data_IF_791163769626
#
_entry.id   IF_791163769626
#
_cell.length_a   1.000
_cell.length_b   1.000
_cell.length_c   1.000
_cell.angle_alpha   90.00
_cell.angle_beta   90.00
_cell.angle_gamma   90.00
#
_symmetry.space_group_name_H-M   'P 1'
#
loop_
_entity.id
_entity.type
_entity.pdbx_description
1 polymer ?
#
# COMPACT_ATOMS: atom_id res chain seq x y z
N UNK A 1 -7.25 -44.05 7.92
CA UNK A 1 -7.87 -42.90 7.09
C UNK A 1 -7.86 -41.29 7.33
N UNK A 2 -8.57 -41.32 8.91
CA UNK A 2 -8.67 -39.52 8.94
C UNK A 2 -7.09 -39.14 9.08
N UNK A 3 -6.05 -39.74 9.44
CA UNK A 3 -4.49 -39.20 9.29
C UNK A 3 -4.17 -38.60 7.86
N UNK A 4 -4.90 -38.80 7.04
CA UNK A 4 -4.77 -38.97 5.09
C UNK A 4 -5.73 -37.39 4.92
N UNK A 5 -6.86 -37.60 5.86
CA UNK A 5 -7.33 -35.77 5.70
C UNK A 5 -6.83 -34.41 6.27
N UNK A 6 -5.98 -34.93 7.44
CA UNK A 6 -5.76 -34.40 8.18
C UNK A 6 -4.17 -33.21 7.00
N UNK A 7 -3.78 -34.24 6.46
CA UNK A 7 -2.70 -33.79 5.78
C UNK A 7 -2.92 -33.06 4.27
N UNK A 8 -4.21 -33.52 3.60
CA UNK A 8 -5.13 -32.72 2.39
C UNK A 8 -5.51 -31.55 3.69
N UNK A 9 -6.19 -31.61 4.31
CA UNK A 9 -6.65 -29.86 4.61
C UNK A 9 -5.68 -28.66 4.80
N UNK A 10 -4.38 -29.50 5.45
CA UNK A 10 -3.42 -28.59 5.82
C UNK A 10 -2.47 -28.73 4.36
N UNK A 11 -2.91 -28.94 3.71
CA UNK A 11 -1.97 -28.47 1.82
C UNK A 11 -2.94 -27.69 1.48
N UNK A 12 -4.06 -27.89 1.63
CA UNK A 12 -4.95 -27.00 1.35
C UNK A 12 -4.84 -25.43 1.97
N UNK A 13 -4.54 -25.43 2.94
CA UNK A 13 -4.22 -24.06 3.95
C UNK A 13 -3.01 -23.51 3.57
N UNK A 14 -2.19 -24.12 3.33
CA UNK A 14 -0.51 -23.77 3.10
C UNK A 14 -0.96 -23.16 1.01
N UNK A 15 -1.55 -23.62 0.41
CA UNK A 15 -1.74 -23.04 -0.76
C UNK A 15 -2.41 -21.93 -1.00
N UNK A 16 -3.55 -21.62 0.05
CA UNK A 16 -3.85 -20.45 0.20
C UNK A 16 -3.59 -19.10 0.81
N UNK A 17 -2.71 -19.76 1.58
CA UNK A 17 -2.03 -19.00 2.61
C UNK A 17 -0.90 -17.92 1.20
N UNK A 18 -0.28 -18.95 0.29
CA UNK A 18 0.48 -18.50 -0.95
C UNK A 18 0.04 -17.38 -1.68
N UNK A 19 -1.49 -17.57 -2.12
CA UNK A 19 -2.30 -16.84 -3.14
C UNK A 19 -2.89 -15.37 -2.30
N UNK A 20 -3.30 -15.24 -0.69
CA UNK A 20 -3.18 -13.87 -0.20
C UNK A 20 -2.14 -13.14 0.12
N UNK A 21 -0.66 -13.53 -0.70
CA UNK A 21 0.81 -12.93 -0.78
C UNK A 21 0.95 -11.98 -2.30
N UNK A 22 -0.09 -12.55 -2.97
CA UNK A 22 -0.36 -12.08 -4.53
C UNK A 22 -0.96 -10.10 -4.68
N UNK A 23 -1.68 -10.10 -3.87
CA UNK A 23 -1.71 -8.55 -2.70
C UNK A 23 -0.48 -7.90 -2.27
N UNK A 24 0.52 -8.48 -1.97
CA UNK A 24 1.86 -8.32 -1.22
C UNK A 24 3.31 -8.38 -2.43
N UNK A 25 2.63 -8.20 -3.96
CA UNK A 25 3.21 -8.43 -5.00
C UNK A 25 3.14 -7.20 -5.85
N UNK A 26 1.59 -6.21 -5.22
CA UNK A 26 1.32 -5.07 -6.27
C UNK A 26 2.82 -4.16 -5.60
N UNK A 27 3.03 -3.04 -6.19
CA UNK A 27 4.81 -2.14 -6.61
C UNK A 27 3.73 -1.11 -7.23
N UNK A 28 3.87 -0.02 -6.47
CA UNK A 28 3.56 1.54 -7.24
C UNK A 28 4.28 2.36 -6.94
N UNK A 29 4.66 3.64 -7.36
CA UNK A 29 5.79 4.18 -7.35
C UNK A 29 4.29 5.70 -6.40
N UNK A 30 5.07 5.72 -5.41
CA UNK A 30 4.31 7.16 -4.58
C UNK A 30 5.43 8.47 -4.16
N UNK A 31 4.80 8.96 -4.56
CA UNK A 31 5.91 10.81 -3.64
C UNK A 31 4.54 11.31 -2.80
N UNK A 32 5.33 12.16 -1.91
CA UNK A 32 4.36 13.32 -0.65
C UNK A 32 4.00 14.28 -1.42
N UNK A 33 3.31 14.97 -1.69
CA UNK A 33 2.71 16.03 -2.63
C UNK A 33 2.10 17.16 -1.55
N UNK A 34 2.50 18.12 -1.32
CA UNK A 34 1.94 19.59 -0.41
C UNK A 34 1.61 20.50 -1.49
N UNK A 35 0.26 20.35 -1.35
CA UNK A 35 -0.47 21.21 -2.23
C UNK A 35 -1.32 23.05 -1.45
N UNK A 36 -0.69 23.78 -1.64
CA UNK A 36 -1.52 25.21 -0.80
C UNK A 36 -3.33 25.32 -1.51
N UNK A 37 -3.73 25.18 -0.76
CA UNK A 37 -5.23 25.22 -1.55
C UNK A 37 -5.90 26.62 -1.91
N UNK A 38 -4.95 27.47 -1.11
CA UNK A 38 -5.25 28.92 -1.81
C UNK A 38 -4.77 29.15 -3.13
N UNK A 39 -3.72 28.88 -3.89
CA UNK A 39 -3.23 29.21 -4.71
C UNK A 39 -3.32 28.08 -5.96
N UNK A 40 -3.17 26.76 -5.45
CA UNK A 40 -3.35 25.63 -5.95
C UNK A 40 -1.93 25.03 -6.41
N UNK A 41 -1.00 25.49 -5.99
CA UNK A 41 0.40 25.22 -6.30
C UNK A 41 1.08 24.30 -5.38
N UNK A 42 1.99 23.46 -5.82
CA UNK A 42 2.72 22.51 -5.08
C UNK A 42 3.63 22.83 -4.72
N UNK A 43 3.97 23.11 -3.11
CA UNK A 43 5.25 23.35 -2.53
C UNK A 43 6.42 22.38 -2.16
N UNK A 44 5.62 21.16 -2.67
CA UNK A 44 6.76 19.94 -2.02
C UNK A 44 6.24 19.01 -2.94
N UNK A 45 6.90 18.59 -3.93
CA UNK A 45 6.99 17.40 -4.62
C UNK A 45 8.19 16.41 -4.68
N UNK A 46 8.98 15.84 -3.65
CA UNK A 46 9.97 15.16 -4.35
C UNK A 46 9.83 13.75 -5.03
N UNK A 47 10.80 13.22 -5.14
CA UNK A 47 11.23 12.43 -6.50
C UNK A 47 10.29 11.10 -5.62
N UNK A 48 9.47 10.37 -6.89
CA UNK A 48 9.05 8.97 -6.39
C UNK A 48 9.73 7.96 -6.29
N UNK A 49 9.18 7.52 -4.67
CA UNK A 49 9.81 6.21 -4.33
C UNK A 49 9.08 4.83 -4.78
N UNK A 50 9.28 3.51 -4.92
CA UNK A 50 8.70 2.57 -4.93
C UNK A 50 8.25 1.73 -3.86
N UNK A 51 7.15 1.87 -3.45
CA UNK A 51 6.55 1.11 -2.50
C UNK A 51 6.19 -0.19 -3.31
N UNK A 52 6.43 -1.57 -2.13
CA UNK A 52 5.31 -2.99 -2.54
C UNK A 52 4.42 -3.37 -1.49
N UNK A 53 3.63 -4.20 -1.67
CA UNK A 53 3.40 -5.24 -0.83
C UNK A 53 2.79 -4.36 0.46
N UNK A 54 3.42 -5.02 1.96
CA UNK A 54 3.10 -4.23 3.26
C UNK A 54 3.01 -2.51 3.34
N UNK A 55 4.30 -2.57 2.63
CA UNK A 55 4.60 -1.20 2.71
C UNK A 55 3.80 0.15 1.92
N UNK A 56 3.21 -0.34 0.48
CA UNK A 56 2.37 -0.02 -0.12
C UNK A 56 0.84 0.53 0.01
N UNK A 57 0.48 -0.73 1.06
CA UNK A 57 -0.71 -0.87 1.90
C UNK A 57 -0.75 0.37 2.96
N UNK A 58 0.43 0.42 3.70
CA UNK A 58 0.57 1.63 4.55
C UNK A 58 0.86 2.83 4.01
N UNK A 59 1.50 3.27 2.97
CA UNK A 59 1.65 4.15 2.13
C UNK A 59 -0.44 4.48 1.64
N UNK A 60 -0.73 3.78 1.15
CA UNK A 60 -1.96 4.07 0.46
C UNK A 60 -3.17 4.50 1.70
N UNK A 61 -3.07 3.84 2.64
CA UNK A 61 -3.96 4.22 4.10
C UNK A 61 -3.58 4.95 4.73
N UNK A 62 -2.55 6.21 4.39
CA UNK A 62 -2.45 7.35 5.11
C UNK A 62 -3.03 8.20 4.71
N UNK A 63 -3.71 8.96 5.67
CA UNK A 63 -4.46 10.24 5.78
C UNK A 63 -3.80 11.06 5.35
N UNK A 64 -4.60 12.23 4.06
CA UNK A 64 -4.06 13.24 3.58
C UNK A 64 -3.75 14.32 5.46
N UNK A 65 -3.06 14.79 5.55
CA UNK A 65 -2.75 15.99 6.66
C UNK A 65 -3.20 17.16 5.97
N UNK A 66 -3.69 18.13 6.62
CA UNK A 66 -3.64 19.37 6.50
C UNK A 66 -3.59 20.20 7.56
N UNK A 67 -2.11 20.95 7.49
CA UNK A 67 -1.73 22.09 7.99
C UNK A 67 -2.31 23.89 8.14
N UNK A 68 -2.85 24.23 7.81
CA UNK A 68 -2.94 25.35 7.88
C UNK A 68 -3.76 24.94 6.13
N UNK A 69 -3.79 26.01 4.95
CA UNK A 69 -3.93 25.79 4.07
C UNK A 69 -3.17 25.15 3.21
N UNK A 70 -2.00 24.33 3.87
CA UNK A 70 -1.38 23.14 2.86
C UNK A 70 -1.62 21.71 3.59
N UNK A 71 -2.51 20.82 1.87
CA UNK A 71 -2.87 19.34 2.29
C UNK A 71 -1.67 19.05 1.39
N UNK A 72 -0.87 17.80 2.22
CA UNK A 72 0.08 17.09 2.20
C UNK A 72 -0.84 15.89 2.00
N UNK A 73 -0.44 15.36 0.38
CA UNK A 73 -0.80 13.55 0.37
C UNK A 73 0.10 12.68 -0.12
N UNK A 74 -0.19 11.32 0.10
CA UNK A 74 0.60 10.32 -1.12
C UNK A 74 0.03 10.51 -2.43
N UNK A 75 0.27 10.51 -3.11
CA UNK A 75 -0.10 10.36 -4.91
C UNK A 75 0.82 9.09 -5.28
N UNK A 76 0.07 7.93 -5.56
CA UNK A 76 0.45 6.42 -5.95
C UNK A 76 0.15 6.71 -7.60
N UNK A 77 0.75 5.69 -8.17
CA UNK A 77 1.01 5.27 -9.66
C UNK A 77 1.33 4.18 -10.24
#
# INVERSE_FOLDING_TARGET
MKRKILFSILLVLISWAFTSCEDMIQCKKCRLVSTDHNTGEISYDPNETEYCGTALAVIQATPAKTMGNVTTKYICR
#
